data_IF_136754471664
#
_entry.id   IF_136754471664
#
_cell.length_a   1.000
_cell.length_b   1.000
_cell.length_c   1.000
_cell.angle_alpha   90.00
_cell.angle_beta   90.00
_cell.angle_gamma   90.00
#
_symmetry.space_group_name_H-M   'P 1'
#
loop_
_entity.id
_entity.type
_entity.pdbx_description
1 polymer ?
#
# COMPACT_ATOMS: atom_id res chain seq x y z
N UNK A 1 2.61 27.43 -5.35
CA UNK A 1 1.99 25.72 -5.78
C UNK A 1 2.90 25.17 -4.86
N UNK A 2 2.97 23.91 -4.35
CA UNK A 2 1.11 22.99 -4.19
C UNK A 2 1.19 22.12 -2.72
N UNK A 3 0.03 22.28 -2.14
CA UNK A 3 0.29 21.96 -0.81
C UNK A 3 -0.52 20.29 -0.72
N UNK A 4 -1.16 19.96 -1.41
CA UNK A 4 -2.13 18.77 -1.69
C UNK A 4 -1.36 17.67 -1.68
N UNK A 5 -0.35 18.01 -3.11
CA UNK A 5 0.51 16.53 -3.52
C UNK A 5 1.30 16.22 -2.11
N UNK A 6 2.19 16.52 -1.73
CA UNK A 6 2.87 16.38 -0.62
C UNK A 6 2.45 15.73 0.89
N UNK A 7 0.85 15.99 0.98
CA UNK A 7 -0.36 15.66 2.15
C UNK A 7 -0.72 14.04 1.61
N UNK A 8 -0.61 14.04 0.27
CA UNK A 8 -1.34 12.79 0.03
C UNK A 8 -0.40 11.79 -0.13
N UNK A 9 1.19 12.04 -0.39
CA UNK A 9 2.10 10.79 -0.26
C UNK A 9 2.81 10.57 1.14
N UNK A 10 2.69 11.66 1.89
CA UNK A 10 2.87 11.51 3.44
C UNK A 10 2.00 10.55 3.75
N UNK A 11 0.31 10.53 3.61
CA UNK A 11 -0.54 10.25 4.09
C UNK A 11 -0.53 8.47 3.75
N UNK A 12 -0.18 7.86 2.14
CA UNK A 12 -0.15 7.04 2.08
C UNK A 12 1.19 6.28 2.84
N UNK A 13 2.04 6.77 2.36
CA UNK A 13 3.49 6.33 3.33
C UNK A 13 2.69 5.65 5.18
N UNK A 14 2.46 6.85 5.76
CA UNK A 14 1.50 6.70 7.10
C UNK A 14 0.76 5.30 6.91
N UNK A 15 -0.10 4.79 5.95
CA UNK A 15 -1.05 3.82 6.00
C UNK A 15 -0.29 2.58 5.93
N UNK A 16 0.79 2.86 4.57
CA UNK A 16 1.46 1.61 4.68
C UNK A 16 2.44 1.13 5.73
N UNK A 17 2.66 1.88 6.47
CA UNK A 17 3.85 2.10 7.37
C UNK A 17 2.71 1.11 8.92
N UNK A 18 1.64 1.69 9.36
CA UNK A 18 0.82 1.48 10.05
C UNK A 18 -0.18 0.03 9.67
N UNK A 19 0.21 -0.36 8.24
CA UNK A 19 -0.77 -1.45 8.30
C UNK A 19 -0.25 -2.61 9.04
N UNK A 20 -1.45 -3.68 9.92
CA UNK A 20 -1.14 -5.39 9.67
C UNK A 20 -1.13 -6.05 8.83
N UNK A 21 -1.83 -5.48 7.78
CA UNK A 21 -1.93 -7.05 7.27
C UNK A 21 -0.80 -7.33 6.24
N UNK A 22 0.22 -6.24 6.22
CA UNK A 22 1.49 -5.86 5.41
C UNK A 22 2.34 -6.40 6.27
N UNK A 23 3.18 -7.56 5.55
CA UNK A 23 4.75 -8.18 6.23
C UNK A 23 5.84 -6.78 6.08
N UNK A 24 7.06 -6.77 7.14
CA UNK A 24 7.74 -5.85 6.33
C UNK A 24 8.47 -5.46 5.61
N UNK A 25 8.58 -6.48 4.42
CA UNK A 25 9.01 -6.70 2.89
C UNK A 25 8.16 -6.48 1.94
N UNK A 26 6.42 -6.19 2.10
CA UNK A 26 5.69 -5.56 1.44
C UNK A 26 5.96 -4.13 1.44
N UNK A 27 5.99 -3.58 3.26
CA UNK A 27 6.23 -1.94 3.09
C UNK A 27 7.61 -2.02 2.66
N UNK A 28 8.19 -2.49 2.94
CA UNK A 28 9.67 -1.77 2.30
C UNK A 28 9.17 -1.31 0.62
N UNK A 29 8.50 -2.66 -0.12
CA UNK A 29 8.81 -2.45 -1.49
C UNK A 29 7.71 -1.14 -1.84
N UNK A 30 6.60 -1.19 -1.03
CA UNK A 30 6.17 -0.36 -1.53
C UNK A 30 5.98 1.07 -0.72
N UNK A 31 6.62 1.36 0.13
CA UNK A 31 7.79 2.94 0.42
C UNK A 31 8.97 3.22 -0.56
N UNK A 32 9.26 1.97 -1.12
CA UNK A 32 10.59 2.40 -2.18
C UNK A 32 10.06 2.89 -3.47
N UNK A 33 9.18 2.08 -3.84
CA UNK A 33 8.16 2.56 -5.11
C UNK A 33 7.57 3.89 -4.85
N UNK A 34 6.68 4.25 -3.86
CA UNK A 34 6.50 5.70 -3.56
C UNK A 34 7.62 7.14 -3.52
N UNK A 35 8.82 6.42 -2.70
CA UNK A 35 9.77 7.42 -2.88
C UNK A 35 10.26 7.51 -4.67
N UNK A 36 10.04 6.92 -5.30
CA UNK A 36 10.32 6.68 -7.03
C UNK A 36 12.02 5.63 -7.29
N UNK A 37 11.66 4.37 -5.98
CA UNK A 37 12.46 3.73 -6.22
C UNK A 37 12.34 2.41 -7.34
N UNK A 38 13.29 2.44 -8.24
CA UNK A 38 13.10 0.93 -9.28
C UNK A 38 12.87 -0.73 -8.77
N UNK A 39 11.93 -1.35 -9.33
CA UNK A 39 11.58 -2.36 -9.40
C UNK A 39 13.72 -3.59 -8.85
N UNK A 40 13.81 -2.81 -9.43
CA UNK A 40 15.44 -3.37 -9.89
C UNK A 40 16.53 -3.00 -9.35
N UNK A 41 16.34 -2.02 -8.25
CA UNK A 41 16.91 -1.39 -7.00
C UNK A 41 16.65 -2.20 -6.00
N UNK A 42 14.60 -2.22 -6.28
CA UNK A 42 14.61 -3.20 -4.65
C UNK A 42 14.55 -4.53 -4.36
N UNK A 43 14.79 -5.09 -5.83
CA UNK A 43 15.00 -6.34 -6.22
C UNK A 43 16.51 -6.76 -5.69
N UNK A 44 17.40 -6.17 -5.98
CA UNK A 44 18.69 -6.16 -5.87
C UNK A 44 19.17 -5.92 -4.47
N UNK A 45 18.22 -5.69 -3.65
CA UNK A 45 18.14 -5.37 -1.97
C UNK A 45 17.91 -6.64 -1.46
N UNK A 46 17.02 -7.37 -2.39
CA UNK A 46 16.46 -8.75 -1.94
C UNK A 46 16.82 -10.06 -2.61
N UNK A 47 18.19 -10.17 -3.92
CA UNK A 47 18.56 -11.19 -4.49
C UNK A 47 17.68 -11.73 -5.03
N UNK A 48 16.18 -10.69 -6.16
CA UNK A 48 15.20 -11.16 -6.66
C UNK A 48 15.38 -10.44 -7.99
N UNK A 49 14.38 -10.98 -8.91
CA UNK A 49 14.24 -10.30 -10.57
C UNK A 49 12.81 -8.98 -9.94
N UNK A 50 13.58 -8.22 -11.13
CA UNK A 50 12.24 -6.53 -10.96
C UNK A 50 10.71 -7.37 -10.93
N UNK A 51 10.44 -8.60 -12.01
CA UNK A 51 9.77 -9.14 -11.96
C UNK A 51 8.95 -9.82 -10.61
N UNK A 52 9.43 -10.35 -10.14
CA UNK A 52 9.28 -11.06 -8.20
C UNK A 52 9.36 -9.62 -7.61
N UNK A 53 9.85 -8.37 -7.58
CA UNK A 53 9.24 -7.54 -6.77
C UNK A 53 8.36 -6.96 -7.47
N UNK A 54 7.31 -6.82 -8.58
CA UNK A 54 6.24 -6.28 -9.07
C UNK A 54 5.19 -7.50 -8.80
N UNK A 55 5.30 -8.63 -8.74
CA UNK A 55 4.28 -9.72 -7.89
C UNK A 55 4.03 -9.33 -6.53
N UNK A 56 5.25 -9.08 -6.19
CA UNK A 56 5.09 -8.82 -4.17
C UNK A 56 4.48 -7.41 -4.46
N UNK A 57 4.51 -6.69 -5.13
CA UNK A 57 4.21 -4.97 -5.05
C UNK A 57 2.56 -5.40 -5.32
N UNK A 58 2.04 -6.30 -6.49
CA UNK A 58 0.72 -6.25 -6.96
C UNK A 58 -0.27 -6.73 -5.58
N UNK A 59 0.26 -8.21 -4.72
CA UNK A 59 -0.06 -9.00 -3.82
C UNK A 59 -0.16 -7.75 -2.85
N UNK A 60 0.84 -7.30 -2.34
CA UNK A 60 0.43 -5.77 -1.14
C UNK A 60 -0.48 -5.25 -1.63
N UNK A 61 -0.71 -4.52 -2.79
CA UNK A 61 -1.83 -3.59 -3.12
C UNK A 61 -3.09 -4.11 -3.26
N UNK A 62 -3.16 -5.48 -3.40
CA UNK A 62 -4.30 -6.02 -3.08
C UNK A 62 -4.84 -5.84 -2.05
N UNK A 63 -4.26 -6.73 -0.78
CA UNK A 63 -4.17 -6.45 0.75
C UNK A 63 -4.68 -5.04 1.01
N UNK A 64 -4.09 -4.24 0.89
CA UNK A 64 -4.58 -2.77 1.28
C UNK A 64 -5.72 -2.31 0.70
N UNK A 65 -6.20 -2.95 -0.79
CA UNK A 65 -7.25 -2.70 -1.33
C UNK A 65 -8.42 -3.32 -0.92
N UNK A 66 -8.32 -4.85 -0.31
CA UNK A 66 -9.66 -5.54 0.07
C UNK A 66 -9.59 -5.17 1.83
N UNK A 67 -9.30 -4.29 2.68
CA UNK A 67 -9.69 -3.61 4.04
C UNK A 67 -10.36 -2.57 3.24
N UNK A 68 -10.11 -1.84 2.64
CA UNK A 68 -10.48 -0.36 2.44
C UNK A 68 -12.24 -0.92 1.98
N UNK A 69 -12.65 -2.01 0.66
CA UNK A 69 -13.29 -2.77 0.44
C UNK A 69 -14.65 -2.94 1.57
N UNK A 70 -13.48 -4.10 2.17
CA UNK A 70 -14.21 -4.51 3.59
C UNK A 70 -14.99 -3.10 4.51
N UNK A 71 -14.45 -1.87 4.76
CA UNK A 71 -14.66 -0.73 5.72
C UNK A 71 -15.74 -0.28 4.74
N UNK A 72 -15.64 0.10 3.37
CA UNK A 72 -16.75 0.76 3.21
C UNK A 72 -17.88 -0.14 3.21
N UNK A 73 -17.68 -1.41 2.86
CA UNK A 73 -19.20 -2.58 3.01
C UNK A 73 -19.39 -2.67 4.12
N UNK A 74 -19.25 -2.43 5.09
CA UNK A 74 -19.26 -2.74 6.62
C UNK A 74 -19.75 -0.94 7.10
N UNK A 75 -19.60 0.09 6.65
CA UNK A 75 -19.72 1.15 7.15
C UNK A 75 -21.46 1.19 6.06
N UNK A 76 -21.35 0.91 5.05
CA UNK A 76 -22.90 1.18 4.54
C UNK A 76 -23.63 0.02 5.18
N UNK A 77 -23.37 -0.87 5.31
CA UNK A 77 -23.92 -1.97 6.15
C UNK A 77 -24.91 -1.63 7.63
N UNK A 78 -23.86 -0.88 8.45
CA UNK A 78 -24.30 -0.31 9.12
C UNK A 78 -24.90 0.98 9.20
N UNK A 79 -24.92 1.44 8.46
CA UNK A 79 -26.26 2.79 7.89
C UNK A 79 -27.48 2.33 7.55
N UNK A 80 -27.63 1.14 6.87
CA UNK A 80 -29.21 0.48 6.58
C UNK A 80 -29.46 -0.38 7.94
N UNK A 81 -29.09 -0.71 9.00
CA UNK A 81 -29.27 -1.15 10.34
C UNK A 81 -29.97 -0.21 11.22
N UNK A 82 -29.19 1.11 10.83
CA UNK A 82 -29.70 1.98 12.14
C UNK A 82 -30.98 2.73 11.74
N UNK A 83 -31.46 2.16 10.43
CA UNK A 83 -32.69 3.22 9.85
C UNK A 83 -33.85 2.65 9.58
#
# INVERSE_FOLDING_TARGET
MSSKANKTVGYLLSLIKSSDKLNAREKDILTGRIKGETLKKIGKRYEVTAERIRQKEEEAILKLKKNIYQLILFSKLDNKINK
#
